data_IF_615871484227
#
_entry.id   IF_615871484227
#
_cell.length_a   1.000
_cell.length_b   1.000
_cell.length_c   1.000
_cell.angle_alpha   90.00
_cell.angle_beta   90.00
_cell.angle_gamma   90.00
#
_symmetry.space_group_name_H-M   'P 1'
#
loop_
_entity.id
_entity.type
_entity.pdbx_description
1 polymer ?
#
# COMPACT_ATOMS: atom_id res chain seq x y z
N UNK A 1 9.16 10.33 -18.63
CA UNK A 1 8.88 8.90 -18.96
C UNK A 1 10.44 8.67 -18.70
N UNK A 2 11.54 7.81 -17.94
CA UNK A 2 12.69 7.01 -18.58
C UNK A 2 11.90 5.85 -19.19
N UNK A 3 12.38 6.08 -20.49
CA UNK A 3 13.12 4.57 -21.18
C UNK A 3 13.22 3.17 -20.08
N UNK A 4 12.37 2.34 -20.39
CA UNK A 4 12.94 1.12 -20.12
C UNK A 4 13.79 0.48 -19.78
N UNK A 5 14.80 0.59 -20.77
CA UNK A 5 16.34 0.61 -20.84
C UNK A 5 16.93 0.95 -20.14
N UNK A 6 16.80 2.27 -19.89
CA UNK A 6 17.64 3.05 -18.52
C UNK A 6 17.14 2.01 -17.03
N UNK A 7 16.30 1.79 -16.99
CA UNK A 7 16.21 1.03 -15.40
C UNK A 7 16.00 -0.45 -15.57
N UNK A 8 16.17 -1.01 -16.41
CA UNK A 8 16.28 -2.50 -16.61
C UNK A 8 17.30 -3.01 -15.48
N UNK A 9 17.12 -3.76 -14.79
CA UNK A 9 17.59 -4.62 -13.70
C UNK A 9 17.59 -3.70 -12.05
N UNK A 10 16.94 -2.17 -12.37
CA UNK A 10 17.11 -1.61 -10.74
C UNK A 10 15.89 -2.22 -9.80
N UNK A 11 16.18 -2.46 -8.95
CA UNK A 11 15.53 -2.95 -7.40
C UNK A 11 14.51 -1.83 -6.85
N UNK A 12 13.33 -1.83 -6.45
CA UNK A 12 12.70 -0.81 -6.04
C UNK A 12 12.30 -1.67 -4.70
N UNK A 13 11.41 -1.36 -3.33
CA UNK A 13 10.98 -1.97 -2.52
C UNK A 13 9.83 -0.88 -2.25
N UNK A 14 8.03 -1.56 -2.64
CA UNK A 14 7.08 -0.54 -2.14
C UNK A 14 5.94 -1.73 -1.71
N UNK A 15 5.10 -1.02 -0.98
CA UNK A 15 3.99 -1.79 -0.16
C UNK A 15 3.05 -2.47 -1.28
N UNK A 16 3.37 -2.34 -2.66
CA UNK A 16 2.17 -2.73 -3.43
C UNK A 16 3.03 -2.48 -5.06
N UNK A 17 2.62 -3.73 -5.98
CA UNK A 17 2.78 -3.62 -7.54
C UNK A 17 1.73 -4.43 -8.18
N UNK A 18 1.92 -4.02 -9.19
CA UNK A 18 0.04 -4.43 -10.25
C UNK A 18 0.24 -6.22 -9.87
N UNK A 19 1.31 -6.83 -9.71
CA UNK A 19 1.55 -8.53 -9.94
C UNK A 19 1.41 -8.90 -8.46
N UNK A 20 1.54 -8.39 -7.58
CA UNK A 20 0.29 -8.84 -6.61
C UNK A 20 -0.53 -9.22 -6.48
N UNK A 21 -0.55 -10.81 -6.28
CA UNK A 21 -1.33 -12.19 -6.63
C UNK A 21 -2.57 -12.18 -5.13
N UNK A 22 -2.58 -11.46 -4.20
CA UNK A 22 -3.97 -11.81 -3.40
C UNK A 22 -4.93 -11.56 -4.37
N UNK A 23 -6.28 -11.94 -3.40
CA UNK A 23 -7.32 -11.59 -4.04
C UNK A 23 -8.06 -10.30 -3.98
N UNK A 24 -7.90 -9.84 -3.03
CA UNK A 24 -8.18 -8.19 -3.22
C UNK A 24 -7.42 -7.78 -4.20
N UNK A 25 -6.12 -7.76 -4.46
CA UNK A 25 -5.27 -7.15 -4.89
C UNK A 25 -6.17 -6.87 -6.51
N UNK A 26 -6.13 -8.47 -6.70
CA UNK A 26 -6.86 -9.00 -7.99
C UNK A 26 -7.84 -8.74 -8.53
N UNK A 27 -8.92 -8.24 -7.38
CA UNK A 27 -10.18 -7.60 -7.97
C UNK A 27 -10.31 -6.14 -7.78
N UNK A 28 -9.48 -5.49 -7.48
CA UNK A 28 -9.17 -3.97 -7.26
C UNK A 28 -9.05 -3.46 -8.83
N UNK A 29 -7.74 -4.61 -9.45
CA UNK A 29 -6.92 -4.31 -10.46
C UNK A 29 -8.15 -4.86 -11.78
N UNK A 30 -8.95 -5.63 -11.67
CA UNK A 30 -9.85 -5.91 -12.59
C UNK A 30 -10.80 -4.97 -12.31
N UNK A 31 -11.42 -4.00 -11.38
CA UNK A 31 -12.59 -3.54 -11.16
C UNK A 31 -11.49 -1.93 -12.39
N UNK A 32 -10.79 -1.75 -11.99
CA UNK A 32 -9.94 -0.66 -12.48
C UNK A 32 -9.61 -0.86 -13.80
N UNK A 33 -9.36 -1.79 -14.34
CA UNK A 33 -9.50 -2.32 -15.52
C UNK A 33 -10.60 -2.18 -16.48
N UNK A 34 -12.04 -1.99 -15.62
CA UNK A 34 -13.18 -2.43 -16.82
C UNK A 34 -13.34 -0.84 -16.46
N UNK A 35 -13.50 -0.24 -15.02
CA UNK A 35 -13.45 1.47 -15.53
C UNK A 35 -12.94 2.43 -16.28
N UNK A 36 -11.62 1.76 -16.34
CA UNK A 36 -10.52 2.61 -17.00
C UNK A 36 -10.10 1.95 -18.64
N UNK A 37 -10.81 1.56 -19.41
CA UNK A 37 -10.37 0.60 -20.55
C UNK A 37 -9.76 1.52 -21.44
N UNK A 38 -8.36 1.15 -21.53
CA UNK A 38 -7.49 2.25 -21.89
C UNK A 38 -6.23 1.38 -22.47
N UNK A 39 -5.55 1.86 -23.22
CA UNK A 39 -4.23 1.37 -23.86
C UNK A 39 -2.77 1.90 -23.07
N UNK A 40 -3.06 3.29 -22.47
CA UNK A 40 -2.49 3.58 -21.14
C UNK A 40 -2.62 2.61 -20.18
N UNK A 41 -2.16 1.85 -19.87
CA UNK A 41 -1.93 1.16 -18.54
C UNK A 41 -1.37 1.72 -17.44
N UNK A 42 -2.19 2.90 -17.50
CA UNK A 42 -2.04 3.71 -15.54
C UNK A 42 -2.38 2.57 -14.53
N UNK A 43 -1.82 1.74 -14.18
CA UNK A 43 -1.97 1.19 -13.02
C UNK A 43 -2.03 1.74 -11.58
N UNK A 44 -3.01 1.28 -10.92
CA UNK A 44 -3.24 1.63 -9.44
C UNK A 44 -1.95 1.06 -8.75
N UNK A 45 -1.16 2.27 -8.73
CA UNK A 45 0.25 1.70 -8.34
C UNK A 45 0.09 2.32 -6.55
N UNK A 46 1.40 1.89 -6.41
CA UNK A 46 1.72 2.04 -4.44
C UNK A 46 1.22 3.40 -4.37
N UNK A 47 0.91 4.61 -4.60
CA UNK A 47 0.82 6.01 -4.26
C UNK A 47 -1.08 5.82 -4.31
N UNK A 48 -1.98 5.45 -5.60
CA UNK A 48 -3.21 4.88 -5.29
C UNK A 48 -3.57 4.16 -4.24
N UNK A 49 -2.72 3.02 -4.13
CA UNK A 49 -3.25 1.82 -3.18
C UNK A 49 -3.18 2.49 -1.96
N UNK A 50 -2.00 3.58 -1.39
CA UNK A 50 -1.90 3.95 -0.30
C UNK A 50 -2.63 4.86 0.11
N UNK A 51 -3.08 5.55 -1.06
CA UNK A 51 -4.47 6.53 -0.27
C UNK A 51 -5.76 5.52 -0.31
N UNK A 52 -6.44 4.58 -1.05
CA UNK A 52 -7.26 3.80 -0.77
C UNK A 52 -6.92 3.36 0.68
N UNK A 53 -5.93 2.78 1.01
CA UNK A 53 -5.32 1.99 2.06
C UNK A 53 -5.79 2.87 3.33
N UNK A 54 -5.68 4.26 3.27
CA UNK A 54 -5.22 5.45 4.13
C UNK A 54 -7.26 5.66 4.58
N UNK A 55 -8.00 5.67 3.55
CA UNK A 55 -9.10 6.19 3.61
C UNK A 55 -10.06 4.80 4.07
N UNK A 56 -9.48 3.79 3.81
CA UNK A 56 -10.29 2.35 4.73
C UNK A 56 -9.89 2.21 6.23
N UNK A 57 -8.44 2.69 6.85
CA UNK A 57 -8.27 2.97 8.13
C UNK A 57 -9.04 4.10 8.79
N UNK A 58 -9.21 5.30 7.81
CA UNK A 58 -9.97 6.44 8.37
C UNK A 58 -11.64 5.70 8.78
N UNK A 59 -12.53 5.61 7.50
CA UNK A 59 -13.61 4.53 7.62
C UNK A 59 -13.79 3.77 9.09
N UNK A 60 -12.35 2.92 9.42
CA UNK A 60 -12.77 2.01 10.14
C UNK A 60 -12.50 3.17 11.56
N UNK A 61 -11.84 4.17 11.52
CA UNK A 61 -11.51 5.13 13.01
C UNK A 61 -12.88 5.27 13.26
N UNK A 62 -13.09 6.00 12.31
CA UNK A 62 -15.30 6.64 11.81
C UNK A 62 -16.26 5.69 13.03
N UNK A 63 -15.89 4.86 11.76
CA UNK A 63 -17.27 3.30 12.76
C UNK A 63 -16.46 3.21 14.42
N UNK A 64 -15.50 2.89 14.75
CA UNK A 64 -15.12 2.74 16.01
C UNK A 64 -15.32 4.15 16.74
N UNK A 65 -15.02 5.09 16.49
CA UNK A 65 -15.40 6.05 17.47
C UNK A 65 -16.77 6.90 17.34
N UNK A 66 -17.90 6.09 16.48
CA UNK A 66 -19.23 6.63 16.34
C UNK A 66 -19.49 8.24 16.18
N UNK A 67 -18.23 8.69 15.63
CA UNK A 67 -18.15 10.13 15.62
C UNK A 67 -17.37 10.55 14.08
N UNK A 68 -17.66 11.75 14.00
CA UNK A 68 -17.11 12.66 12.94
C UNK A 68 -16.05 13.80 13.58
N UNK A 69 -16.18 13.66 15.00
CA UNK A 69 -15.44 14.71 15.24
C UNK A 69 -13.68 14.41 15.28
N UNK A 70 -13.27 15.29 15.00
CA UNK A 70 -11.56 15.47 14.77
C UNK A 70 -10.67 13.98 15.91
N UNK A 71 -10.92 14.74 17.23
CA UNK A 71 -10.40 14.16 18.46
C UNK A 71 -10.50 12.66 18.47
N UNK A 72 -12.24 12.79 18.07
CA UNK A 72 -12.41 11.21 18.71
C UNK A 72 -11.72 10.42 17.01
N UNK A 73 -11.54 10.49 16.51
CA UNK A 73 -11.25 9.88 15.01
C UNK A 73 -9.92 9.47 14.96
N UNK A 74 -9.19 10.67 15.70
CA UNK A 74 -7.89 10.43 15.68
C UNK A 74 -7.16 9.41 16.60
N UNK A 75 -7.82 9.35 18.20
CA UNK A 75 -7.72 8.72 18.71
C UNK A 75 -7.98 6.99 18.41
N UNK A 76 -9.70 6.41 17.79
CA UNK A 76 -9.90 5.39 17.42
C UNK A 76 -8.73 4.87 16.30
N UNK A 77 -8.04 6.25 15.35
CA UNK A 77 -6.93 5.77 14.14
C UNK A 77 -5.76 5.09 15.14
N UNK A 78 -5.10 5.22 16.09
CA UNK A 78 -4.39 4.91 16.95
C UNK A 78 -4.00 3.12 16.79
N UNK A 79 -5.49 2.94 16.52
CA UNK A 79 -6.18 0.89 16.75
C UNK A 79 -6.50 0.57 15.27
N UNK A 80 -6.66 1.12 14.48
CA UNK A 80 -7.72 0.83 13.25
C UNK A 80 -6.88 0.15 12.61
N UNK A 81 -7.33 -0.75 11.75
CA UNK A 81 -7.09 -2.05 11.00
C UNK A 81 -8.10 -2.76 10.18
N UNK A 82 -7.32 -2.68 8.86
CA UNK A 82 -8.07 -3.36 8.13
C UNK A 82 -7.89 -5.00 7.45
N UNK A 83 -8.53 -5.94 7.55
CA UNK A 83 -7.97 -7.44 7.37
C UNK A 83 -7.84 -7.76 5.97
N UNK A 84 -8.17 -6.75 5.05
CA UNK A 84 -7.79 -6.74 3.40
C UNK A 84 -7.75 -5.86 2.99
N UNK A 85 -6.94 -5.37 2.09
CA UNK A 85 -6.89 -4.64 0.97
C UNK A 85 -5.71 -4.33 0.18
N UNK A 86 -5.15 -3.29 -0.89
CA UNK A 86 -4.24 -3.69 -1.67
C UNK A 86 -2.79 -3.93 -1.23
N UNK A 87 -2.35 -5.36 -1.66
CA UNK A 87 -0.85 -5.66 -0.56
C UNK A 87 -1.30 -6.56 0.53
N UNK A 88 -2.36 -6.58 0.73
CA UNK A 88 -3.05 -7.60 2.09
C UNK A 88 -3.70 -6.29 2.94
N UNK A 89 -3.11 -6.85 4.61
CA UNK A 89 -3.87 -6.28 5.19
C UNK A 89 -3.07 -5.29 5.93
N UNK A 90 -3.35 -4.13 6.81
CA UNK A 90 -2.95 -3.30 6.82
C UNK A 90 -3.40 -2.70 8.67
N UNK A 91 -2.31 -2.47 9.51
CA UNK A 91 -2.54 -1.78 10.87
C UNK A 91 -1.72 -0.30 10.81
N UNK A 92 -2.93 0.03 11.77
CA UNK A 92 -1.90 1.39 12.44
C UNK A 92 -0.98 1.28 13.76
N UNK A 93 0.15 1.72 13.82
CA UNK A 93 1.23 1.43 14.94
C UNK A 93 0.59 2.52 16.35
N UNK A 94 -0.22 2.53 16.78
CA UNK A 94 -0.44 3.08 18.28
C UNK A 94 1.15 4.30 18.68
N UNK A 95 0.73 5.49 18.65
CA UNK A 95 2.01 6.36 18.82
C UNK A 95 3.06 6.36 18.04
N UNK A 96 3.02 6.35 16.48
CA UNK A 96 3.79 6.31 15.58
C UNK A 96 3.33 6.89 14.34
N UNK A 97 1.43 7.10 14.51
CA UNK A 97 1.05 7.62 13.43
C UNK A 97 1.94 6.83 11.99
N UNK A 98 2.22 5.95 11.68
CA UNK A 98 2.50 4.48 10.76
C UNK A 98 1.62 3.67 10.59
N UNK A 99 2.02 2.90 9.39
CA UNK A 99 1.10 1.86 8.70
C UNK A 99 1.93 0.42 8.90
N UNK A 100 1.67 -0.24 9.64
CA UNK A 100 2.25 -1.68 9.67
C UNK A 100 1.45 -2.24 8.36
N UNK A 101 2.47 -2.88 7.37
CA UNK A 101 1.94 -3.59 6.22
C UNK A 101 2.64 -4.23 5.37
N UNK A 102 2.57 -5.33 4.27
CA UNK A 102 3.20 -6.17 3.34
C UNK A 102 4.13 -5.38 2.71
N UNK A 103 5.51 -5.21 2.94
CA UNK A 103 6.39 -4.78 1.47
C UNK A 103 6.98 -5.96 0.55
N UNK A 104 7.51 -5.55 -0.31
CA UNK A 104 8.08 -6.32 -1.23
C UNK A 104 9.17 -5.87 -2.22
N UNK A 105 9.94 -6.30 -2.66
CA UNK A 105 11.23 -6.07 -3.37
C UNK A 105 10.92 -6.72 -4.57
N UNK A 106 10.91 -5.72 -5.80
CA UNK A 106 10.77 -6.21 -7.07
C UNK A 106 11.69 -5.17 -7.93
N UNK A 107 12.00 -6.20 -8.89
CA UNK A 107 13.21 -5.30 -9.90
C UNK A 107 12.31 -5.10 -11.28
N UNK A 108 13.02 -4.11 -12.25
CA UNK A 108 12.31 -3.80 -13.71
C UNK A 108 12.63 -4.68 -14.07
N UNK A 109 12.09 -5.33 -15.39
CA UNK A 109 12.14 -6.26 -15.79
C UNK A 109 11.60 -6.09 -17.25
N UNK A 110 11.59 -5.63 -18.68
CA UNK A 110 11.58 -5.62 -19.73
C UNK A 110 10.17 -4.46 -19.39
N UNK A 111 10.60 -3.47 -19.03
CA UNK A 111 9.20 -2.33 -19.03
C UNK A 111 8.13 -2.44 -17.42
N UNK A 112 8.22 -3.77 -16.81
CA UNK A 112 7.32 -3.67 -15.97
C UNK A 112 8.61 -4.61 -14.61
N UNK A 113 7.24 -4.48 -13.55
CA UNK A 113 8.02 -4.68 -12.42
C UNK A 113 8.17 -6.17 -12.23
N UNK A 114 9.13 -6.97 -11.59
CA UNK A 114 8.90 -8.48 -10.95
C UNK A 114 9.18 -8.54 -9.78
N UNK A 115 8.08 -9.01 -8.81
CA UNK A 115 8.47 -9.52 -7.42
C UNK A 115 9.36 -10.60 -7.21
N UNK A 116 10.59 -10.01 -6.53
CA UNK A 116 11.82 -11.08 -6.40
C UNK A 116 11.66 -11.63 -5.13
N UNK A 117 10.83 -10.78 -4.15
CA UNK A 117 11.37 -11.26 -2.48
C UNK A 117 10.05 -10.46 -2.03
N UNK A 118 8.66 -10.99 -1.37
CA UNK A 118 7.96 -10.64 -0.31
C UNK A 118 9.01 -10.73 1.15
N UNK A 119 8.52 -9.63 1.76
CA UNK A 119 9.41 -9.33 3.19
C UNK A 119 8.34 -9.51 4.38
N UNK A 120 7.48 -9.99 3.63
CA UNK A 120 5.76 -10.00 4.54
C UNK A 120 5.61 -8.91 5.15
N UNK A 121 4.87 -8.35 6.37
CA UNK A 121 4.70 -7.89 7.11
C UNK A 121 5.51 -6.74 7.87
N UNK A 122 5.84 -5.51 7.66
CA UNK A 122 7.25 -5.16 8.60
C UNK A 122 6.80 -3.96 9.18
N UNK A 123 7.40 -3.82 10.51
CA UNK A 123 7.01 -2.80 11.17
C UNK A 123 7.42 -1.34 10.74
N UNK A 124 7.00 -0.23 10.82
CA UNK A 124 7.17 0.99 10.68
C UNK A 124 8.80 1.27 11.65
N UNK A 125 9.02 1.53 11.00
CA UNK A 125 10.72 2.27 12.34
C UNK A 125 11.31 3.63 12.16
N UNK A 126 11.07 4.29 12.89
CA UNK A 126 11.39 5.97 12.60
C UNK A 126 13.05 5.70 12.37
N UNK A 127 13.43 6.82 11.36
CA UNK A 127 14.49 6.41 10.89
C UNK A 127 16.02 7.39 12.26
N UNK A 128 15.59 7.76 13.44
CA UNK A 128 15.83 8.11 14.41
C UNK A 128 16.45 7.12 15.40
N UNK A 129 15.68 6.09 15.70
CA UNK A 129 16.19 5.08 16.55
C UNK A 129 17.40 4.45 15.97
N UNK A 130 18.68 4.84 16.08
CA UNK A 130 19.71 3.52 15.44
C UNK A 130 20.99 3.75 14.33
N UNK A 131 21.30 5.60 14.27
CA UNK A 131 22.34 5.92 14.10
C UNK A 131 22.88 6.30 14.92
N UNK A 132 24.08 4.78 15.25
CA UNK A 132 24.97 5.08 16.39
C UNK A 132 26.51 5.59 15.43
#
# INVERSE_FOLDING_TARGET
MVPAEYVEGLYCCLDYYRNVSDPFSMELLNQYDKLFPGKAKFTAGSACTGLYRGLRLWEAAVKEAGSLKQEDVIKALEHAKIAAGPGGPAEMVPGQHHVRMNMYIAQANNGNFRIVKSLGVIDPKECMQGIK
#
